data_IF_862099714563
#
_entry.id   IF_862099714563
#
_cell.length_a   1.000
_cell.length_b   1.000
_cell.length_c   1.000
_cell.angle_alpha   90.00
_cell.angle_beta   90.00
_cell.angle_gamma   90.00
#
_symmetry.space_group_name_H-M   'P 1'
#
loop_
_entity.id
_entity.type
_entity.pdbx_description
1 polymer ?
#
# COMPACT_ATOMS: atom_id res chain seq x y z
N UNK A 1 -5.85 11.55 0.73
CA UNK A 1 -7.14 10.39 1.31
C UNK A 1 -8.17 10.85 2.23
N UNK A 2 -9.21 10.07 2.23
CA UNK A 2 -10.55 10.71 3.31
C UNK A 2 -11.22 9.40 3.90
N UNK A 3 -11.43 9.09 4.99
CA UNK A 3 -11.96 8.09 5.77
C UNK A 3 -13.30 8.10 5.57
N UNK A 4 -14.16 6.93 4.97
CA UNK A 4 -15.41 7.16 4.48
C UNK A 4 -16.38 6.12 5.65
N UNK A 5 -15.97 5.04 6.03
CA UNK A 5 -16.42 4.06 6.44
C UNK A 5 -15.21 3.12 7.44
N UNK A 6 -15.89 2.66 8.57
CA UNK A 6 -15.29 1.64 9.29
C UNK A 6 -16.13 0.62 10.09
N UNK A 7 -15.69 -0.82 10.17
CA UNK A 7 -16.14 -1.74 10.62
C UNK A 7 -14.96 -2.42 11.72
N UNK A 8 -15.50 -2.64 13.04
CA UNK A 8 -14.74 -3.03 14.58
C UNK A 8 -15.77 -4.63 14.49
N UNK A 9 -14.50 -5.25 14.72
CA UNK A 9 -14.95 -6.91 14.63
C UNK A 9 -14.00 -7.29 16.07
N UNK A 10 -14.56 -8.27 16.81
CA UNK A 10 -13.71 -8.99 17.60
C UNK A 10 -12.82 -8.29 18.73
N UNK A 11 -13.30 -7.12 19.59
CA UNK A 11 -12.64 -5.96 20.14
C UNK A 11 -13.00 -5.87 21.42
N UNK A 12 -12.86 -6.15 22.62
CA UNK A 12 -13.60 -6.20 23.84
C UNK A 12 -15.15 -6.85 23.85
N UNK A 13 -15.62 -5.32 24.41
CA UNK A 13 -17.42 -5.28 24.06
C UNK A 13 -17.84 -5.85 22.52
N UNK A 14 -17.10 -6.05 21.57
CA UNK A 14 -17.59 -5.58 19.93
C UNK A 14 -17.56 -7.29 19.52
N UNK A 15 -18.65 -7.93 19.16
CA UNK A 15 -18.65 -9.12 18.36
C UNK A 15 -18.23 -8.65 16.97
N UNK A 16 -19.04 -7.17 16.42
CA UNK A 16 -19.17 -7.19 15.37
C UNK A 16 -20.03 -5.82 15.06
N UNK A 17 -19.44 -4.60 14.95
CA UNK A 17 -20.23 -3.23 15.03
C UNK A 17 -21.17 -3.02 13.74
N UNK A 18 -21.40 -3.73 12.53
CA UNK A 18 -21.52 -3.53 11.59
C UNK A 18 -20.81 -2.36 10.57
N UNK A 19 -21.14 -1.80 9.16
CA UNK A 19 -20.28 -1.05 8.83
C UNK A 19 -21.11 0.19 9.56
N UNK A 20 -19.89 1.09 9.72
CA UNK A 20 -20.46 2.84 10.38
C UNK A 20 -19.90 3.59 9.49
N UNK A 21 -20.84 4.43 8.62
CA UNK A 21 -20.42 5.47 7.65
C UNK A 21 -19.73 7.04 8.50
N UNK A 22 -18.64 7.38 8.36
CA UNK A 22 -18.07 8.50 8.75
C UNK A 22 -18.27 10.08 7.84
N UNK A 23 -19.12 11.12 8.69
CA UNK A 23 -18.46 12.40 7.83
C UNK A 23 -18.03 13.15 8.67
N UNK A 24 -17.35 14.61 8.37
CA UNK A 24 -16.45 15.51 9.20
C UNK A 24 -16.67 15.64 10.23
N UNK A 25 -17.74 15.21 10.52
CA UNK A 25 -18.16 14.92 12.36
C UNK A 25 -19.33 14.34 12.47
N UNK A 26 -18.85 13.02 13.21
CA UNK A 26 -19.50 12.49 13.39
C UNK A 26 -20.05 11.58 14.83
N UNK A 27 -21.33 12.15 15.13
CA UNK A 27 -21.59 11.55 16.83
C UNK A 27 -21.76 10.72 17.23
N UNK A 28 -21.70 9.19 18.47
CA UNK A 28 -22.03 8.02 18.47
C UNK A 28 -22.89 8.24 20.14
N UNK A 29 -24.23 7.74 19.21
CA UNK A 29 -25.11 7.45 20.59
C UNK A 29 -25.32 6.28 21.00
N UNK A 30 -25.29 6.00 22.44
CA UNK A 30 -26.29 4.75 22.73
C UNK A 30 -25.78 4.56 24.62
N UNK A 31 -26.62 4.24 25.16
CA UNK A 31 -27.32 3.86 26.10
C UNK A 31 -25.46 3.69 26.45
N UNK A 32 -25.20 3.44 28.65
CA UNK A 32 -23.77 3.33 28.68
C UNK A 32 -23.88 2.07 28.52
N UNK A 33 -21.84 2.04 28.78
CA UNK A 33 -21.63 0.55 28.71
C UNK A 33 -21.68 -0.05 27.43
N UNK A 34 -22.80 0.56 26.10
CA UNK A 34 -22.95 -0.25 24.78
C UNK A 34 -21.40 -0.49 23.85
N UNK A 35 -20.26 -0.26 24.51
CA UNK A 35 -19.22 -0.40 23.33
C UNK A 35 -18.74 0.49 22.90
N UNK A 36 -19.18 2.20 22.47
CA UNK A 36 -18.63 3.27 22.29
C UNK A 36 -17.67 3.90 21.69
N UNK A 37 -16.92 3.57 23.65
CA UNK A 37 -15.31 3.84 23.86
C UNK A 37 -14.63 2.73 23.19
N UNK A 38 -15.36 1.67 23.36
CA UNK A 38 -14.23 0.45 22.57
C UNK A 38 -13.80 0.56 21.15
N UNK A 39 -15.26 1.15 20.62
CA UNK A 39 -15.17 1.17 19.29
C UNK A 39 -14.14 2.45 18.76
N UNK A 40 -14.24 3.71 19.10
CA UNK A 40 -12.96 4.50 19.35
C UNK A 40 -11.71 3.83 19.37
N UNK A 41 -11.57 3.30 20.53
CA UNK A 41 -10.39 2.50 21.20
C UNK A 41 -9.85 1.57 20.12
N UNK A 42 -10.81 1.01 19.10
CA UNK A 42 -10.60 -0.30 18.37
C UNK A 42 -9.75 1.05 17.02
N UNK A 43 -10.58 1.26 16.52
CA UNK A 43 -10.07 2.67 15.56
C UNK A 43 -9.19 3.26 15.93
N UNK A 44 -8.92 3.91 16.56
CA UNK A 44 -7.85 4.30 17.16
C UNK A 44 -6.17 3.40 16.74
N UNK A 45 -6.44 2.01 17.56
CA UNK A 45 -5.19 1.12 17.56
C UNK A 45 -4.94 0.98 15.92
N UNK A 46 -5.56 1.53 14.74
CA UNK A 46 -5.05 1.36 13.19
C UNK A 46 -3.94 2.11 12.80
N UNK A 47 -3.86 3.39 13.64
CA UNK A 47 -2.86 4.50 13.68
C UNK A 47 -2.45 4.92 14.76
N UNK A 48 -1.96 4.75 15.52
CA UNK A 48 -1.88 5.41 17.27
C UNK A 48 -0.93 6.57 16.84
N UNK A 49 -0.65 7.28 17.67
CA UNK A 49 0.69 8.25 17.84
C UNK A 49 1.68 7.51 18.73
N UNK A 50 1.56 6.57 19.26
CA UNK A 50 2.89 5.86 20.18
C UNK A 50 3.25 4.55 19.25
N UNK A 51 2.87 4.59 18.38
CA UNK A 51 3.36 3.19 16.91
C UNK A 51 2.59 1.98 17.26
N UNK A 52 2.57 1.26 15.80
CA UNK A 52 1.65 0.11 16.13
C UNK A 52 2.33 -1.01 16.59
N UNK A 53 1.41 -1.86 17.03
CA UNK A 53 1.99 -3.00 18.02
C UNK A 53 0.61 -4.10 18.02
N UNK A 54 1.03 -5.09 17.75
CA UNK A 54 -0.14 -6.12 17.98
C UNK A 54 -1.09 -6.02 19.09
N UNK A 55 -2.22 -6.46 19.19
CA UNK A 55 -3.72 -6.30 20.46
C UNK A 55 -2.98 -7.36 21.37
N UNK A 56 -3.38 -7.56 22.86
CA UNK A 56 -3.50 -8.19 23.65
C UNK A 56 -4.40 -9.41 23.37
N UNK A 57 -4.25 -10.07 23.37
CA UNK A 57 -5.37 -11.75 23.07
C UNK A 57 -6.17 -10.97 24.95
N UNK A 58 -5.59 -11.22 25.48
CA UNK A 58 -6.24 -11.15 27.13
C UNK A 58 -6.80 -9.94 27.15
N UNK A 59 -6.15 -8.84 26.96
CA UNK A 59 -6.94 -7.40 27.37
C UNK A 59 -7.88 -7.22 25.60
N UNK A 60 -7.80 -7.49 25.01
CA UNK A 60 -8.54 -7.17 23.97
C UNK A 60 -9.46 -7.90 23.16
N UNK A 61 -9.18 -8.98 23.57
CA UNK A 61 -10.06 -10.24 23.06
C UNK A 61 -11.57 -10.10 23.55
N UNK A 62 -13.02 -10.07 22.87
CA UNK A 62 -13.84 -10.60 23.67
C UNK A 62 -13.95 -11.51 24.92
N UNK A 63 -14.37 -11.25 26.23
CA UNK A 63 -14.35 -12.31 26.99
C UNK A 63 -15.00 -13.08 27.10
N UNK A 64 -16.20 -13.26 26.49
CA UNK A 64 -17.12 -14.16 26.45
C UNK A 64 -16.72 -15.22 24.92
N UNK A 65 -15.13 -15.37 24.56
CA UNK A 65 -15.29 -15.97 23.59
C UNK A 65 -13.92 -16.78 24.08
N UNK A 66 -13.40 -18.08 23.59
CA UNK A 66 -12.53 -18.97 24.07
C UNK A 66 -10.75 -18.18 23.59
N UNK A 67 -9.84 -17.98 24.27
CA UNK A 67 -8.65 -17.30 23.69
C UNK A 67 -8.14 -18.09 22.25
N UNK A 68 -8.25 -19.40 22.69
CA UNK A 68 -7.79 -20.14 21.29
C UNK A 68 -8.30 -19.98 19.88
N UNK A 69 -9.54 -19.63 19.82
CA UNK A 69 -9.91 -18.83 18.55
C UNK A 69 -9.46 -17.63 18.22
N UNK A 70 -9.00 -16.93 19.02
CA UNK A 70 -8.09 -15.67 18.37
C UNK A 70 -6.65 -16.00 17.93
N UNK A 71 -6.65 -15.24 16.81
CA UNK A 71 -5.12 -15.97 15.76
C UNK A 71 -4.54 -14.75 15.79
N UNK A 72 -3.52 -14.57 15.23
CA UNK A 72 -3.18 -13.12 14.51
C UNK A 72 -3.47 -12.31 13.63
N UNK A 73 -4.25 -13.27 12.50
CA UNK A 73 -5.18 -12.86 11.72
C UNK A 73 -6.85 -12.73 12.03
N UNK A 74 -6.83 -13.09 13.03
CA UNK A 74 -8.33 -11.98 13.49
C UNK A 74 -8.64 -10.53 13.45
N UNK A 75 -9.87 -10.62 12.32
CA UNK A 75 -9.76 -8.95 12.51
C UNK A 75 -10.80 -8.28 13.15
N UNK A 76 -10.29 -7.53 13.08
CA UNK A 76 -10.55 -5.92 14.18
C UNK A 76 -10.99 -5.06 13.57
N UNK A 77 -9.89 -4.22 12.81
CA UNK A 77 -10.48 -3.48 12.15
C UNK A 77 -10.61 -2.91 10.60
N UNK A 78 -12.08 -2.68 10.04
CA UNK A 78 -11.48 -2.50 8.57
C UNK A 78 -11.83 -1.09 7.97
N UNK A 79 -11.40 -0.84 7.87
CA UNK A 79 -11.75 1.03 7.37
C UNK A 79 -11.63 1.04 5.74
N UNK A 80 -12.53 2.23 5.32
CA UNK A 80 -12.40 2.43 3.71
C UNK A 80 -12.40 3.90 3.83
N UNK A 81 -11.49 4.05 2.85
CA UNK A 81 -11.05 5.90 2.32
C UNK A 81 -11.38 5.46 1.22
N UNK A 82 -11.62 7.41 0.90
CA UNK A 82 -12.19 7.30 -0.97
C UNK A 82 -10.64 8.06 -1.23
N UNK A 83 -10.21 7.82 -2.20
CA UNK A 83 -9.25 8.83 -2.97
C UNK A 83 -9.42 9.79 -3.86
N UNK A 84 -8.95 11.29 -3.70
CA UNK A 84 -9.08 11.88 -4.29
C UNK A 84 -7.85 12.12 -5.57
N UNK A 85 -8.52 12.68 -6.39
CA UNK A 85 -7.27 12.88 -7.75
C UNK A 85 -5.78 13.09 -7.78
N UNK A 86 -5.50 13.78 -6.53
CA UNK A 86 -4.21 13.85 -6.06
C UNK A 86 -3.32 12.45 -5.77
N UNK A 87 -4.32 11.69 -5.22
CA UNK A 87 -3.93 10.44 -4.63
C UNK A 87 -3.70 9.46 -5.76
N UNK A 88 -4.57 9.20 -6.55
CA UNK A 88 -4.82 8.95 -7.21
C UNK A 88 -3.44 8.84 -8.70
N UNK A 89 -3.24 10.54 -8.52
CA UNK A 89 -2.19 10.61 -9.82
C UNK A 89 -0.52 10.25 -9.24
N UNK A 90 -0.53 9.89 -7.87
CA UNK A 90 0.85 9.25 -7.15
C UNK A 90 0.88 8.03 -6.92
N UNK A 91 -0.88 7.35 -6.82
CA UNK A 91 -0.72 6.17 -6.84
C UNK A 91 -0.66 5.76 -8.28
N UNK A 92 -0.21 6.47 -9.51
CA UNK A 92 -0.04 5.82 -10.61
C UNK A 92 1.26 5.78 -10.89
N UNK A 93 1.86 6.76 -10.02
CA UNK A 93 3.62 6.76 -10.45
C UNK A 93 4.13 5.72 -10.00
N UNK A 94 3.62 5.19 -8.48
CA UNK A 94 4.20 3.95 -7.89
C UNK A 94 3.41 2.65 -8.41
N UNK A 95 2.27 2.60 -8.77
CA UNK A 95 1.05 1.66 -9.28
C UNK A 95 1.13 1.79 -10.74
N UNK A 96 1.44 1.27 -11.84
CA UNK A 96 0.94 1.24 -13.52
C UNK A 96 -0.73 1.21 -13.37
N UNK A 97 -1.63 0.62 -12.93
CA UNK A 97 -2.61 0.32 -12.70
C UNK A 97 -3.77 1.06 -11.34
N UNK A 98 -2.90 1.40 -10.89
CA UNK A 98 -3.46 2.19 -9.42
C UNK A 98 -3.94 4.06 -9.68
N UNK A 99 -3.45 4.04 -10.80
CA UNK A 99 -4.08 5.58 -10.70
C UNK A 99 -5.91 5.45 -10.81
N UNK A 100 -5.85 4.14 -11.28
CA UNK A 100 -7.99 4.05 -11.52
C UNK A 100 -8.38 3.38 -9.96
N UNK A 101 -8.11 3.64 -9.07
CA UNK A 101 -8.64 3.21 -7.76
C UNK A 101 -9.42 4.30 -7.39
N UNK A 102 -10.67 3.47 -6.94
CA UNK A 102 -11.32 4.90 -6.25
C UNK A 102 -11.50 5.14 -4.79
N UNK A 103 -10.82 3.71 -4.43
CA UNK A 103 -10.73 3.48 -2.53
C UNK A 103 -9.85 2.36 -2.49
N UNK A 104 -9.15 3.17 -1.16
CA UNK A 104 -8.50 2.09 -0.29
C UNK A 104 -8.91 1.35 0.73
N UNK A 105 -9.08 0.31 1.06
CA UNK A 105 -9.37 -0.51 2.46
C UNK A 105 -7.99 -0.37 2.76
N UNK A 106 -8.19 -0.39 4.56
CA UNK A 106 -7.34 -0.25 5.53
C UNK A 106 -7.33 -0.82 6.56
N UNK A 107 -6.85 -2.01 7.35
CA UNK A 107 -7.51 -3.08 8.10
C UNK A 107 -6.50 -3.71 9.40
N UNK A 108 -6.35 -4.03 10.13
CA UNK A 108 -5.83 -4.51 11.04
C UNK A 108 -6.41 -6.00 11.72
N UNK A 109 -5.79 -6.70 12.04
CA UNK A 109 -5.93 -7.92 12.86
C UNK A 109 -5.17 -7.82 14.03
N UNK A 110 -4.65 -8.60 15.11
CA UNK A 110 -4.35 -9.21 16.16
C UNK A 110 -2.87 -8.83 16.13
N UNK A 111 -2.55 -9.28 14.92
CA UNK A 111 -0.78 -9.09 14.64
C UNK A 111 -0.69 -7.67 14.41
N UNK A 112 1.39 -7.62 14.21
CA UNK A 112 1.68 -6.78 14.45
C UNK A 112 1.62 -5.84 12.60
N UNK A 113 0.61 -6.57 11.74
CA UNK A 113 0.78 -6.09 10.34
C UNK A 113 -1.03 -5.77 10.31
N UNK A 114 -0.80 -4.67 8.70
CA UNK A 114 -2.19 -3.87 8.52
C UNK A 114 -2.00 -4.55 7.75
N UNK A 115 -3.54 -4.65 6.80
CA UNK A 115 -4.10 -4.71 5.70
C UNK A 115 -4.09 -3.79 4.76
N UNK A 116 -3.99 -3.52 3.66
CA UNK A 116 -4.18 -2.88 2.43
C UNK A 116 -4.32 -3.43 1.09
N UNK A 117 -5.51 -3.21 0.80
CA UNK A 117 -6.29 -3.12 -0.53
C UNK A 117 -6.79 -2.37 -1.21
N UNK A 118 -6.66 -2.01 -2.39
CA UNK A 118 -7.47 -1.36 -3.33
C UNK A 118 -8.56 -1.54 -4.45
N UNK A 119 -9.02 -0.50 -4.18
CA UNK A 119 -10.78 -1.17 -4.72
C UNK A 119 -11.17 -0.24 -6.27
N UNK A 120 -11.71 -0.48 -7.32
CA UNK A 120 -11.24 -0.11 -8.73
C UNK A 120 -10.52 -0.14 -9.44
N UNK A 121 -9.68 -0.68 -8.86
CA UNK A 121 -8.29 -0.20 -10.00
C UNK A 121 -8.84 -1.66 -11.21
N UNK A 122 -8.61 -1.34 -12.27
CA UNK A 122 -8.89 -1.69 -13.92
C UNK A 122 -7.53 -2.95 -13.63
N UNK A 123 -8.75 -3.88 -14.41
CA UNK A 123 -7.70 -5.35 -14.69
C UNK A 123 -6.44 -4.76 -15.31
N UNK A 124 -5.71 -6.00 -15.15
CA UNK A 124 -4.20 -5.81 -15.84
C UNK A 124 -4.30 -6.33 -17.03
N UNK A 125 -4.09 -5.27 -18.30
CA UNK A 125 -4.04 -6.03 -19.55
C UNK A 125 -3.05 -6.37 -19.95
N UNK A 126 -4.06 -7.60 -20.44
CA UNK A 126 -3.04 -8.91 -21.27
C UNK A 126 -4.30 -9.71 -22.41
N UNK A 127 -3.59 -9.16 -23.34
CA UNK A 127 -4.37 -9.62 -24.53
C UNK A 127 -3.53 -10.76 -25.14
N UNK A 128 -4.14 -12.05 -25.51
CA UNK A 128 -3.12 -13.23 -25.53
C UNK A 128 -3.58 -13.46 -27.32
N UNK A 129 -4.67 -12.73 -28.01
CA UNK A 129 -4.52 -12.71 -29.41
C UNK A 129 -3.53 -11.40 -30.13
N UNK A 130 -3.81 -10.25 -29.16
CA UNK A 130 -2.36 -9.48 -29.96
C UNK A 130 -1.20 -10.07 -29.87
N UNK A 131 -0.66 -10.68 -28.08
CA UNK A 131 0.26 -11.17 -28.10
C UNK A 131 0.82 -11.91 -29.24
N UNK A 132 -0.08 -13.08 -29.18
CA UNK A 132 0.88 -14.02 -30.49
C UNK A 132 0.36 -13.42 -32.05
N UNK A 133 -0.91 -12.42 -32.16
CA UNK A 133 -0.06 -11.48 -33.33
C UNK A 133 0.75 -10.76 -33.73
N UNK A 134 1.35 -10.01 -32.37
CA UNK A 134 2.68 -9.56 -32.71
C UNK A 134 4.06 -10.64 -32.87
N UNK A 135 4.07 -12.00 -32.61
CA UNK A 135 4.69 -12.78 -32.04
C UNK A 135 5.02 -13.76 -34.03
N UNK A 136 3.63 -13.54 -34.16
CA UNK A 136 3.60 -13.83 -35.77
C UNK A 136 4.34 -13.36 -36.94
N UNK A 137 3.93 -11.78 -36.73
CA UNK A 137 4.93 -11.19 -37.39
C UNK A 137 6.31 -10.86 -37.31
N UNK A 138 6.71 -11.47 -35.71
CA UNK A 138 8.22 -10.96 -35.53
C UNK A 138 9.11 -12.09 -35.77
N UNK A 139 8.77 -13.65 -35.50
CA UNK A 139 9.52 -14.89 -35.56
C UNK A 139 9.89 -14.89 -37.27
N UNK A 140 8.88 -15.13 -37.75
CA UNK A 140 9.05 -15.17 -39.30
C UNK A 140 10.02 -13.94 -39.89
N UNK A 141 9.79 -12.82 -39.88
CA UNK A 141 10.89 -11.71 -39.82
C UNK A 141 12.40 -11.98 -39.23
N UNK A 142 12.74 -12.63 -38.02
CA UNK A 142 14.25 -12.88 -38.10
C UNK A 142 14.39 -13.60 -38.45
N UNK A 143 13.67 -14.71 -38.80
CA UNK A 143 14.12 -16.06 -39.62
C UNK A 143 14.61 -15.79 -40.88
N UNK A 144 13.88 -15.24 -41.69
CA UNK A 144 14.17 -14.57 -42.89
C UNK A 144 15.37 -13.78 -43.14
N UNK A 145 15.45 -13.03 -41.87
CA UNK A 145 16.80 -12.56 -41.73
C UNK A 145 17.84 -12.87 -41.74
N UNK A 146 17.84 -14.80 -40.65
CA UNK A 146 18.70 -15.53 -40.46
C UNK A 146 19.08 -16.63 -41.61
N UNK A 147 18.51 -16.48 -42.27
CA UNK A 147 18.54 -17.38 -43.55
C UNK A 147 19.72 -16.68 -44.70
N UNK A 148 20.39 -14.97 -44.54
CA UNK A 148 21.03 -14.67 -45.61
C UNK A 148 22.20 -13.97 -44.48
N UNK A 149 22.21 -14.89 -43.27
CA UNK A 149 23.56 -15.17 -42.57
C UNK A 149 23.97 -16.04 -42.64
N UNK A 150 25.46 -15.76 -42.15
CA UNK A 150 26.71 -17.01 -41.98
C UNK A 150 25.94 -18.20 -41.21
N UNK A 151 26.02 -19.53 -41.25
CA UNK A 151 25.68 -20.39 -40.63
C UNK A 151 26.22 -20.80 -39.01
N UNK A 152 26.88 -20.18 -38.51
CA UNK A 152 27.29 -19.72 -36.88
C UNK A 152 26.33 -18.80 -36.52
N UNK A 153 26.14 -17.91 -37.20
CA UNK A 153 24.95 -16.42 -37.06
C UNK A 153 23.90 -16.95 -37.13
N UNK A 154 23.42 -17.55 -38.34
CA UNK A 154 22.03 -18.28 -38.39
C UNK A 154 21.38 -18.99 -37.14
N UNK A 155 22.56 -20.04 -36.89
CA UNK A 155 22.38 -21.28 -35.98
C UNK A 155 21.67 -20.40 -34.47
N UNK A 156 22.57 -19.14 -34.07
CA UNK A 156 22.36 -18.32 -32.81
C UNK A 156 20.94 -17.47 -33.23
N UNK A 157 20.71 -17.27 -34.54
CA UNK A 157 19.63 -15.97 -34.42
C UNK A 157 18.75 -16.53 -34.44
N UNK A 158 18.07 -17.71 -34.89
CA UNK A 158 17.08 -18.81 -34.87
C UNK A 158 16.61 -19.10 -33.59
N UNK A 159 17.86 -20.13 -33.09
CA UNK A 159 17.83 -20.56 -31.72
C UNK A 159 17.28 -19.62 -30.62
N UNK A 160 17.44 -17.89 -30.98
CA UNK A 160 17.05 -17.10 -30.04
C UNK A 160 15.47 -16.56 -30.39
N UNK A 161 15.32 -16.89 -31.84
CA UNK A 161 13.70 -16.59 -32.38
C UNK A 161 12.83 -17.64 -32.02
N UNK A 162 13.59 -18.86 -32.17
CA UNK A 162 12.06 -20.10 -31.29
C UNK A 162 12.19 -20.32 -29.68
N UNK A 163 13.25 -19.57 -28.80
CA UNK A 163 13.07 -18.89 -27.61
C UNK A 163 12.09 -18.44 -27.34
N UNK A 164 12.08 -17.29 -27.77
CA UNK A 164 10.92 -15.89 -28.47
C UNK A 164 9.61 -16.73 -28.35
N UNK A 165 9.62 -17.66 -29.39
CA UNK A 165 8.55 -17.99 -30.05
C UNK A 165 7.51 -19.07 -28.52
N UNK A 166 8.67 -19.48 -28.19
CA UNK A 166 8.24 -20.52 -26.96
C UNK A 166 8.13 -19.91 -25.68
N UNK A 167 8.85 -18.85 -25.21
CA UNK A 167 8.61 -18.10 -24.03
C UNK A 167 7.84 -16.82 -24.04
N UNK A 168 7.52 -16.27 -25.49
CA UNK A 168 6.58 -14.98 -25.80
C UNK A 168 5.18 -15.50 -25.85
N UNK A 169 5.26 -17.04 -25.80
CA UNK A 169 3.68 -17.34 -26.13
C UNK A 169 2.85 -17.04 -24.66
N UNK A 170 1.49 -16.83 -24.96
CA UNK A 170 0.68 -16.13 -24.21
C UNK A 170 0.22 -17.41 -23.22
N UNK A 171 0.45 -17.33 -21.96
CA UNK A 171 -0.16 -17.99 -21.12
C UNK A 171 -1.16 -17.64 -20.09
N UNK A 172 -1.81 -18.67 -19.33
CA UNK A 172 -3.32 -18.82 -18.60
C UNK A 172 -2.78 -17.79 -17.13
N UNK A 173 -1.58 -17.22 -16.74
CA UNK A 173 -0.81 -16.48 -16.12
C UNK A 173 -0.02 -15.41 -16.60
N UNK A 174 -0.31 -14.02 -16.36
CA UNK A 174 0.51 -13.15 -16.43
C UNK A 174 1.30 -12.40 -16.70
N UNK A 175 1.55 -12.77 -15.57
CA UNK A 175 2.87 -12.55 -14.34
C UNK A 175 3.88 -13.72 -14.69
N UNK A 176 3.33 -14.89 -14.77
CA UNK A 176 4.34 -16.37 -15.43
C UNK A 176 4.99 -15.82 -16.42
N UNK A 177 3.97 -15.34 -17.73
CA UNK A 177 4.25 -14.80 -18.83
C UNK A 177 5.36 -14.08 -18.86
N UNK A 178 5.45 -12.34 -17.95
CA UNK A 178 5.91 -11.60 -17.79
C UNK A 178 7.68 -11.73 -17.78
N UNK A 179 7.56 -12.85 -16.68
CA UNK A 179 8.79 -12.95 -15.91
C UNK A 179 9.83 -13.91 -17.06
N UNK A 180 9.07 -14.95 -18.13
CA UNK A 180 9.34 -15.44 -19.24
C UNK A 180 9.92 -14.70 -20.30
N UNK A 181 8.87 -13.97 -20.64
CA UNK A 181 8.90 -12.77 -21.78
C UNK A 181 10.13 -11.61 -21.78
N UNK A 182 10.54 -10.86 -20.85
CA UNK A 182 11.08 -10.26 -20.44
C UNK A 182 12.48 -10.95 -21.36
N UNK A 183 14.11 -11.84 -20.65
CA UNK A 183 14.65 -12.35 -20.80
C UNK A 183 14.97 -12.73 -22.08
N UNK A 184 13.64 -13.57 -22.70
CA UNK A 184 13.71 -13.86 -24.51
C UNK A 184 13.15 -12.80 -25.60
N UNK A 185 12.62 -11.86 -25.31
CA UNK A 185 12.59 -10.53 -25.64
C UNK A 185 14.34 -10.15 -25.83
N UNK A 186 14.92 -9.58 -24.28
CA UNK A 186 16.38 -9.24 -24.51
C UNK A 186 17.56 -10.24 -24.83
N UNK A 187 17.28 -11.53 -25.14
CA UNK A 187 17.99 -12.15 -26.04
C UNK A 187 18.00 -11.94 -27.54
N UNK A 188 16.74 -11.93 -27.82
CA UNK A 188 16.22 -12.13 -29.62
C UNK A 188 16.85 -10.69 -29.74
N UNK A 189 16.58 -9.26 -28.73
CA UNK A 189 17.44 -8.20 -29.44
C UNK A 189 18.91 -8.36 -29.46
N UNK A 190 19.42 -8.69 -28.40
CA UNK A 190 20.91 -9.10 -28.47
C UNK A 190 21.25 -9.97 -29.17
N UNK A 191 20.78 -11.11 -29.82
CA UNK A 191 21.21 -12.07 -31.06
C UNK A 191 20.94 -11.52 -32.24
N UNK A 192 19.95 -10.05 -32.50
CA UNK A 192 19.80 -9.60 -33.51
C UNK A 192 20.79 -8.07 -33.80
N UNK A 193 21.28 -7.23 -32.47
CA UNK A 193 22.27 -6.90 -32.91
C UNK A 193 23.63 -7.01 -33.22
N UNK A 194 23.92 -8.56 -32.44
CA UNK A 194 25.18 -9.01 -32.85
C UNK A 194 25.45 -9.48 -34.25
N UNK A 195 24.01 -9.80 -34.79
CA UNK A 195 23.90 -10.02 -36.10
C UNK A 195 23.91 -9.02 -37.46
N UNK A 196 23.85 -8.17 -36.74
CA UNK A 196 23.47 -6.72 -37.53
C UNK A 196 22.43 -6.59 -38.77
N UNK A 197 21.23 -7.15 -37.72
CA UNK A 197 20.12 -7.36 -38.59
C UNK A 197 19.01 -6.92 -37.93
N UNK A 198 18.48 -5.67 -38.62
CA UNK A 198 17.75 -4.78 -38.62
C UNK A 198 16.46 -5.40 -38.67
N UNK A 199 15.21 -5.46 -37.92
CA UNK A 199 13.70 -5.40 -38.71
C UNK A 199 12.99 -3.88 -39.17
N UNK A 200 11.84 -4.29 -39.72
CA UNK A 200 11.21 -3.09 -40.33
C UNK A 200 10.76 -2.68 -38.95
N UNK A 201 10.52 -0.72 -39.36
CA UNK A 201 10.11 -0.15 -37.92
C UNK A 201 9.21 -0.51 -37.39
N UNK A 202 8.40 -0.99 -38.03
CA UNK A 202 6.48 -1.57 -37.90
C UNK A 202 6.90 -2.98 -36.49
N UNK A 203 8.12 -3.88 -37.01
CA UNK A 203 8.60 -5.15 -36.66
C UNK A 203 8.67 -4.54 -34.84
N UNK A 204 9.92 -3.55 -34.96
CA UNK A 204 10.44 -3.21 -33.66
C UNK A 204 9.67 -2.59 -32.43
N UNK A 205 8.67 -2.01 -33.50
CA UNK A 205 7.73 -1.39 -32.81
C UNK A 205 6.84 -2.29 -32.23
N UNK A 206 6.18 -3.05 -32.46
CA UNK A 206 5.86 -4.71 -31.91
C UNK A 206 6.52 -5.66 -30.60
N UNK A 207 7.99 -5.37 -30.93
CA UNK A 207 8.73 -6.13 -29.84
C UNK A 207 8.56 -4.63 -29.22
N UNK A 208 9.24 -3.77 -29.18
CA UNK A 208 8.57 -2.68 -28.07
C UNK A 208 7.32 -2.74 -27.22
N UNK A 209 6.48 -2.84 -27.79
CA UNK A 209 5.27 -2.80 -27.10
C UNK A 209 5.06 -4.53 -25.91
N UNK A 210 6.07 -5.42 -26.79
CA UNK A 210 6.11 -6.57 -25.88
C UNK A 210 6.63 -6.51 -24.57
N UNK A 211 7.80 -5.84 -25.00
CA UNK A 211 9.01 -5.78 -23.68
C UNK A 211 7.86 -4.21 -22.83
N UNK A 212 7.56 -3.75 -23.07
CA UNK A 212 6.96 -2.46 -22.43
C UNK A 212 5.32 -3.30 -21.33
N UNK A 213 4.61 -4.35 -21.81
CA UNK A 213 3.56 -4.91 -21.38
C UNK A 213 4.31 -6.15 -20.48
N UNK A 214 5.52 -6.77 -20.80
CA UNK A 214 6.30 -7.43 -20.06
C UNK A 214 6.79 -6.98 -18.90
N UNK A 215 7.30 -5.68 -18.69
CA UNK A 215 7.83 -4.89 -17.90
C UNK A 215 6.73 -4.47 -17.18
N UNK A 216 5.88 -3.67 -17.49
CA UNK A 216 4.21 -3.41 -16.78
C UNK A 216 3.93 -4.66 -15.80
N UNK A 217 3.62 -5.72 -16.44
CA UNK A 217 3.29 -6.84 -15.62
C UNK A 217 4.05 -7.56 -14.34
N UNK A 218 5.79 -7.48 -14.92
CA UNK A 218 6.60 -7.74 -13.85
C UNK A 218 6.70 -6.84 -12.80
N UNK A 219 6.59 -5.79 -12.96
CA UNK A 219 6.59 -4.92 -12.24
C UNK A 219 5.07 -4.32 -11.27
N UNK A 220 4.32 -5.05 -11.53
CA UNK A 220 3.13 -4.45 -11.20
C UNK A 220 2.77 -5.42 -9.38
N UNK A 221 3.50 -6.61 -8.94
CA UNK A 221 3.72 -6.97 -8.04
C UNK A 221 4.74 -5.78 -7.07
N UNK A 222 5.72 -5.16 -7.34
CA UNK A 222 6.29 -4.32 -6.90
C UNK A 222 5.75 -3.16 -6.88
N UNK A 223 4.78 -2.40 -7.93
CA UNK A 223 4.16 -1.39 -8.14
C UNK A 223 2.83 -1.72 -6.57
N UNK A 224 2.38 -2.79 -6.50
CA UNK A 224 1.09 -3.13 -5.70
C UNK A 224 1.69 -2.63 -4.23
N UNK A 225 2.90 -3.18 -4.09
CA UNK A 225 3.59 -3.01 -2.78
C UNK A 225 4.09 -1.78 -2.76
N UNK A 226 4.57 -0.86 -3.43
CA UNK A 226 5.27 0.00 -2.91
C UNK A 226 3.46 1.51 -3.04
N UNK A 227 2.36 1.06 -3.49
CA UNK A 227 1.37 1.56 -3.56
C UNK A 227 0.27 1.19 -2.31
N UNK A 228 0.69 0.38 -1.53
CA UNK A 228 0.40 -0.44 -0.39
C UNK A 228 1.45 0.31 1.06
N UNK A 229 2.85 0.46 1.10
CA UNK A 229 3.52 1.38 1.52
C UNK A 229 2.97 2.44 1.90
N UNK A 230 2.55 3.42 0.75
CA UNK A 230 2.60 4.80 0.36
C UNK A 230 0.81 4.97 0.82
N UNK A 231 -0.02 4.14 1.06
CA UNK A 231 -1.02 4.61 2.23
C UNK A 231 -1.66 4.48 3.16
N UNK A 232 -0.31 3.37 3.89
CA UNK A 232 -0.09 3.26 5.39
C UNK A 232 0.68 4.52 5.94
N UNK A 233 1.60 5.14 5.08
CA UNK A 233 1.82 6.46 5.16
C UNK A 233 1.47 7.62 4.96
N UNK A 234 0.53 7.80 4.16
CA UNK A 234 -0.56 9.14 3.90
C UNK A 234 -1.64 8.40 5.00
N UNK A 235 -1.82 7.78 5.38
CA UNK A 235 -3.14 7.20 6.69
C UNK A 235 -2.35 8.58 8.10
N UNK A 236 -3.74 9.46 7.96
CA UNK A 236 -3.79 9.92 9.64
C UNK A 236 -3.89 9.25 10.78
N UNK A 237 -3.08 10.00 11.73
CA UNK A 237 -2.80 9.39 12.73
C UNK A 237 -4.13 9.25 13.60
N UNK A 238 -4.66 8.50 14.32
CA UNK A 238 -5.95 8.62 15.34
C UNK A 238 -5.37 8.92 16.47
N UNK A 239 -6.11 10.34 16.79
CA UNK A 239 -6.04 10.60 18.32
C UNK A 239 -7.32 10.82 19.00
N UNK A 240 -6.67 9.76 20.25
CA UNK A 240 -8.42 9.21 21.17
C UNK A 240 -7.56 10.37 22.36
N UNK A 241 -8.76 10.94 22.83
CA UNK A 241 -9.23 11.33 24.10
C UNK A 241 -10.48 10.48 25.03
N UNK A 242 -9.72 10.51 25.73
CA UNK A 242 -10.80 9.63 26.81
C UNK A 242 -11.00 10.16 27.82
N UNK A 243 -10.43 11.48 28.22
CA UNK A 243 -10.64 12.17 29.41
C UNK A 243 -9.95 13.45 28.94
N UNK A 244 -11.46 14.37 28.87
CA UNK A 244 -11.05 15.93 29.09
C UNK A 244 -10.02 15.80 29.89
N UNK A 245 -8.49 15.98 29.97
CA UNK A 245 -7.32 16.24 30.34
C UNK A 245 -7.93 17.65 31.50
N UNK A 246 -7.77 17.19 32.79
CA UNK A 246 -8.02 18.36 33.79
C UNK A 246 -6.99 19.42 33.50
N UNK A 247 -7.21 20.48 32.16
CA UNK A 247 -6.04 21.22 32.05
C UNK A 247 -5.94 22.13 33.17
N UNK A 248 -5.20 22.21 33.94
CA UNK A 248 -4.53 22.65 34.95
C UNK A 248 -4.78 24.24 34.24
N UNK A 249 -4.92 25.35 34.68
CA UNK A 249 -4.87 26.62 34.09
C UNK A 249 -3.83 27.12 33.77
N UNK A 250 -2.75 26.17 33.99
CA UNK A 250 -0.69 26.64 34.11
C UNK A 250 -0.13 25.59 34.02
N UNK A 251 0.16 25.41 33.24
CA UNK A 251 1.11 24.54 32.50
C UNK A 251 2.90 25.25 32.90
N UNK A 252 4.00 24.15 33.57
CA UNK A 252 4.95 24.84 33.91
C UNK A 252 5.61 24.02 32.38
N UNK A 253 5.77 24.54 31.78
CA UNK A 253 6.77 24.14 30.57
C UNK A 253 8.21 23.63 31.02
N UNK A 254 8.83 24.10 31.81
CA UNK A 254 10.14 23.95 32.16
C UNK A 254 10.30 22.44 33.26
N UNK A 255 9.15 22.32 34.06
CA UNK A 255 8.71 21.33 34.33
C UNK A 255 8.84 19.72 33.57
N UNK A 256 8.20 20.41 32.96
CA UNK A 256 7.07 19.28 31.52
C UNK A 256 8.64 18.69 31.08
N UNK A 257 9.34 19.79 30.39
CA UNK A 257 10.85 19.28 29.81
C UNK A 257 11.68 18.71 30.60
N UNK A 258 11.59 18.95 31.51
CA UNK A 258 12.54 18.12 33.25
C UNK A 258 12.10 16.74 33.11
N UNK A 259 10.63 16.40 33.06
CA UNK A 259 10.41 15.27 33.12
C UNK A 259 10.68 14.32 31.63
N UNK A 260 10.03 15.18 30.70
CA UNK A 260 10.05 14.23 29.69
C UNK A 260 12.06 13.91 29.32
N UNK A 261 12.81 14.68 29.55
CA UNK A 261 13.79 14.38 29.27
C UNK A 261 14.36 13.22 30.58
N UNK A 262 14.01 13.42 31.54
CA UNK A 262 13.81 11.86 32.69
C UNK A 262 12.94 10.47 32.40
N UNK A 263 12.42 10.40 31.23
CA UNK A 263 11.29 9.48 30.95
C UNK A 263 10.43 9.25 32.10
N UNK A 264 9.55 10.65 32.87
CA UNK A 264 8.45 10.23 33.80
C UNK A 264 7.17 11.56 33.74
N UNK A 265 6.95 11.06 32.19
CA UNK A 265 5.86 11.87 32.10
C UNK A 265 4.35 11.59 32.73
N UNK A 266 3.60 12.91 33.44
CA UNK A 266 2.63 12.07 33.89
C UNK A 266 1.17 12.19 32.95
N UNK A 267 0.36 11.43 33.25
CA UNK A 267 -0.77 11.90 32.20
C UNK A 267 -1.36 13.45 31.46
N UNK A 268 -0.78 14.40 32.49
CA UNK A 268 -0.94 15.42 32.42
C UNK A 268 -0.28 16.08 31.07
N UNK A 269 1.17 15.69 31.60
CA UNK A 269 2.51 15.98 30.43
C UNK A 269 2.04 15.60 28.88
N UNK A 270 1.83 14.22 29.06
CA UNK A 270 1.44 13.97 28.04
C UNK A 270 0.29 14.15 26.77
N UNK A 271 -0.94 14.92 27.64
CA UNK A 271 -1.60 15.64 27.18
C UNK A 271 -1.57 17.07 26.91
N UNK A 272 -0.83 17.56 27.25
CA UNK A 272 -0.35 18.90 27.06
C UNK A 272 0.66 19.10 25.47
N UNK A 273 1.30 17.86 26.28
CA UNK A 273 2.54 17.49 24.48
C UNK A 273 1.36 17.26 23.56
N UNK A 274 0.23 16.43 23.58
CA UNK A 274 -0.62 15.91 22.30
C UNK A 274 -1.30 17.27 22.44
N UNK A 275 -1.81 18.33 23.15
CA UNK A 275 -2.60 19.51 22.00
C UNK A 275 -1.35 20.73 21.97
N UNK A 276 -0.46 20.73 22.14
CA UNK A 276 0.91 21.16 21.76
C UNK A 276 0.80 21.02 20.25
N UNK A 277 0.91 19.37 19.87
CA UNK A 277 1.10 18.59 18.99
C UNK A 277 -0.10 19.13 17.97
N UNK A 278 -1.48 19.42 18.32
CA UNK A 278 -2.31 19.27 17.40
C UNK A 278 -2.55 21.23 17.22
N UNK A 279 -2.00 22.09 17.92
CA UNK A 279 -2.04 23.15 17.79
C UNK A 279 -1.03 23.97 16.99
N UNK A 280 0.14 23.09 17.07
CA UNK A 280 1.26 23.41 16.55
C UNK A 280 2.53 24.12 17.00
N UNK A 281 2.32 23.84 17.97
CA UNK A 281 3.22 24.63 19.63
C UNK A 281 4.38 23.47 19.48
N UNK A 282 5.73 24.17 19.60
CA UNK A 282 6.81 23.05 20.30
C UNK A 282 6.85 23.74 21.85
N UNK A 283 6.78 23.05 22.76
CA UNK A 283 7.53 23.23 23.97
C UNK A 283 8.49 24.34 24.22
N UNK A 284 9.60 23.50 23.78
CA UNK A 284 11.05 23.82 23.70
C UNK A 284 11.09 25.71 23.64
N UNK A 285 10.07 25.76 22.36
CA UNK A 285 10.22 27.02 21.87
C UNK A 285 9.06 28.60 22.77
N UNK A 286 7.96 27.37 23.71
CA UNK A 286 7.63 28.30 24.26
C UNK A 286 8.32 28.39 25.96
N UNK A 287 8.85 27.98 25.90
CA UNK A 287 10.17 27.76 27.23
C UNK A 287 11.22 29.21 26.85
N UNK A 288 11.52 29.16 25.51
CA UNK A 288 12.63 30.14 24.93
C UNK A 288 12.28 31.07 25.32
N UNK A 289 10.87 31.57 24.47
CA UNK A 289 9.96 32.78 24.69
C UNK A 289 9.37 33.40 25.99
N UNK A 290 9.35 32.43 26.86
CA UNK A 290 9.27 32.66 28.52
C UNK A 290 10.46 33.23 29.04
N UNK A 291 11.92 32.90 28.51
CA UNK A 291 13.27 33.16 28.99
C UNK A 291 13.41 34.40 28.46
N UNK A 292 13.00 34.79 27.72
CA UNK A 292 13.12 36.45 26.63
C UNK A 292 12.78 37.30 27.36
N UNK A 293 11.32 37.07 28.33
CA UNK A 293 10.94 38.22 28.54
C UNK A 293 11.69 38.16 30.58
N UNK A 294 12.85 39.09 30.29
CA UNK A 294 13.28 39.23 31.56
C UNK A 294 13.88 40.78 31.21
#
# INVERSE_FOLDING_TARGET
MKLKQFRIQNYRSITDSGLIHVGQLTSLLGRNESGKSNLLRALHSLNPSDGFKALSKVKDFPRHRRLEECSDTTPVVATLWELDNADRTELGKLWARGGTAIAVRIGRAYGDRRTVGFEGVSAQEFDAAAIKSKIRKIVPAVKAKAAKLDEQVRTVLEAAADKFDADVAPSADALAWANKAKPALAALRQAMATADAELTDTQDAHVAELEDLANTIAGDIEGEKNARQWAIAQMPVFMYLDEYPELNGHQNVAEFLQRKEQNQQTPADVNFEKMCKVAGLRPQELQSLLGQKV
#
